data_IF_993330016376
#
_entry.id   IF_993330016376
#
_cell.length_a   1.000
_cell.length_b   1.000
_cell.length_c   1.000
_cell.angle_alpha   90.00
_cell.angle_beta   90.00
_cell.angle_gamma   90.00
#
_symmetry.space_group_name_H-M   'P 1'
#
loop_
_entity.id
_entity.type
_entity.pdbx_description
1 polymer ?
#
# COMPACT_ATOMS: atom_id res chain seq x y z
N UNK A 1 11.91 15.74 -49.24
CA UNK A 1 12.65 16.94 -48.81
C UNK A 1 13.05 16.96 -47.52
N UNK A 2 13.98 16.60 -46.76
CA UNK A 2 15.13 17.07 -46.19
C UNK A 2 14.03 16.90 -44.30
N UNK A 3 14.50 15.71 -43.28
CA UNK A 3 15.63 15.18 -42.52
C UNK A 3 15.78 16.16 -41.71
N UNK A 4 15.64 15.62 -40.60
CA UNK A 4 16.91 15.99 -39.13
C UNK A 4 16.45 15.12 -37.94
N UNK A 5 16.72 14.63 -37.39
CA UNK A 5 17.64 13.86 -36.10
C UNK A 5 17.58 14.72 -35.11
N UNK A 6 17.39 14.63 -34.12
CA UNK A 6 18.32 15.05 -32.86
C UNK A 6 17.55 13.79 -31.92
N UNK A 7 18.89 13.05 -31.50
CA UNK A 7 18.99 12.31 -30.87
C UNK A 7 19.44 12.26 -29.47
N UNK A 8 20.02 11.64 -28.47
CA UNK A 8 19.23 11.55 -26.85
C UNK A 8 21.16 12.35 -26.31
N UNK A 9 20.61 12.93 -25.56
CA UNK A 9 21.90 12.90 -24.09
C UNK A 9 21.65 11.67 -23.09
N UNK A 10 22.12 10.74 -23.01
CA UNK A 10 22.91 9.61 -22.12
C UNK A 10 24.09 10.34 -20.79
N UNK A 11 23.23 10.72 -19.68
CA UNK A 11 24.92 10.32 -18.86
C UNK A 11 25.35 9.36 -18.64
N UNK A 12 26.40 9.69 -18.89
CA UNK A 12 27.40 8.88 -19.03
C UNK A 12 28.77 9.60 -18.51
N UNK A 13 28.79 9.31 -16.52
CA UNK A 13 29.65 10.05 -16.16
C UNK A 13 30.96 8.91 -16.08
N UNK A 14 31.71 9.16 -16.73
CA UNK A 14 33.13 7.97 -16.94
C UNK A 14 33.98 8.74 -16.22
N UNK A 15 34.95 7.83 -15.30
CA UNK A 15 36.41 7.95 -15.18
C UNK A 15 37.27 8.12 -16.67
N UNK A 16 37.77 9.27 -16.54
CA UNK A 16 39.41 9.22 -17.09
C UNK A 16 40.52 9.57 -16.77
N UNK A 17 41.04 8.74 -16.62
CA UNK A 17 42.45 8.34 -16.31
C UNK A 17 43.69 9.34 -17.50
N UNK A 18 44.03 10.40 -16.84
CA UNK A 18 44.62 11.18 -17.59
C UNK A 18 46.27 10.98 -17.07
N UNK A 19 46.98 10.21 -18.11
CA UNK A 19 48.55 9.85 -18.01
C UNK A 19 49.38 11.03 -18.25
N UNK A 20 50.14 11.60 -18.05
CA UNK A 20 50.64 12.81 -17.92
C UNK A 20 52.33 12.21 -17.16
N UNK A 21 53.47 11.76 -18.37
CA UNK A 21 54.68 11.26 -18.17
C UNK A 21 55.01 12.96 -17.83
N UNK A 22 55.91 12.88 -16.20
CA UNK A 22 56.71 13.67 -15.89
C UNK A 22 57.73 13.15 -15.54
N UNK A 23 59.25 13.19 -16.10
CA UNK A 23 60.35 12.35 -15.67
C UNK A 23 60.91 13.72 -14.47
N UNK A 24 60.87 13.06 -13.17
CA UNK A 24 61.59 13.81 -12.05
C UNK A 24 62.47 12.98 -11.39
N UNK A 25 63.50 13.41 -11.23
CA UNK A 25 64.15 12.91 -10.28
C UNK A 25 64.76 12.12 -8.86
N UNK A 26 65.11 10.66 -9.10
CA UNK A 26 64.72 9.87 -7.83
C UNK A 26 65.47 10.28 -6.53
N UNK A 27 64.28 11.06 -5.99
CA UNK A 27 65.07 11.20 -4.46
C UNK A 27 64.62 9.80 -3.22
N UNK A 28 65.49 9.52 -2.63
CA UNK A 28 65.14 8.24 -2.12
C UNK A 28 63.94 7.51 -1.76
N UNK A 29 63.22 6.72 -1.71
CA UNK A 29 62.13 6.56 -0.84
C UNK A 29 62.10 6.09 0.08
N UNK A 30 61.10 7.16 0.69
CA UNK A 30 60.93 6.74 1.86
C UNK A 30 60.17 5.20 2.71
N UNK A 31 60.63 4.50 3.54
CA UNK A 31 60.13 3.10 4.33
C UNK A 31 59.20 2.82 4.30
N UNK A 32 58.13 2.02 3.58
CA UNK A 32 56.87 1.94 3.45
C UNK A 32 56.40 1.73 4.68
N UNK A 33 55.97 2.66 5.59
CA UNK A 33 55.23 2.40 6.53
C UNK A 33 54.17 1.28 7.11
N UNK A 34 54.13 0.42 7.71
CA UNK A 34 53.50 -0.86 8.33
C UNK A 34 51.97 -0.82 7.94
N UNK A 35 51.30 -1.66 7.47
CA UNK A 35 49.96 -1.13 7.07
C UNK A 35 49.21 -1.22 8.43
N UNK A 36 48.37 -0.45 9.00
CA UNK A 36 47.84 -0.42 9.85
C UNK A 36 47.35 -1.93 10.57
N UNK A 37 47.46 -1.67 11.53
CA UNK A 37 47.03 -3.06 12.50
C UNK A 37 45.35 -2.88 12.26
N UNK A 38 44.50 -4.33 12.63
CA UNK A 38 43.29 -4.82 12.93
C UNK A 38 42.51 -3.71 13.92
N UNK A 39 43.65 -3.11 14.64
CA UNK A 39 42.85 -2.19 15.86
C UNK A 39 42.98 -0.50 15.44
N UNK A 40 43.85 -0.46 14.84
CA UNK A 40 43.88 1.31 14.21
C UNK A 40 42.51 1.23 13.38
N UNK A 41 42.51 0.10 12.43
CA UNK A 41 41.40 -0.02 11.28
C UNK A 41 40.26 -0.20 11.68
N UNK A 42 40.00 -0.80 13.19
CA UNK A 42 38.72 -0.89 13.70
C UNK A 42 38.30 0.85 14.29
N UNK A 43 39.24 1.45 15.16
CA UNK A 43 39.40 2.80 15.92
C UNK A 43 39.05 3.75 14.44
N UNK A 44 39.40 3.48 13.71
CA UNK A 44 39.30 4.49 12.40
C UNK A 44 38.06 4.48 11.62
N UNK A 45 37.62 3.46 11.48
CA UNK A 45 35.90 3.11 11.53
C UNK A 45 35.22 3.59 12.51
N UNK A 46 35.61 3.17 13.64
CA UNK A 46 34.37 3.55 14.98
C UNK A 46 34.84 5.47 14.94
N UNK A 47 35.61 5.96 14.70
CA UNK A 47 35.76 7.31 14.55
C UNK A 47 35.43 7.81 13.68
N UNK A 48 35.16 7.61 12.44
CA UNK A 48 34.00 7.57 10.97
C UNK A 48 32.40 7.04 11.03
N UNK A 49 32.02 6.57 11.76
CA UNK A 49 31.14 6.00 12.41
C UNK A 49 30.52 7.11 13.47
N UNK A 50 30.78 7.15 14.41
CA UNK A 50 31.06 8.77 15.18
C UNK A 50 31.16 9.94 14.74
N UNK A 51 31.51 10.46 13.39
CA UNK A 51 31.48 11.84 12.79
C UNK A 51 29.81 12.01 12.37
N UNK A 52 29.34 12.94 12.94
CA UNK A 52 28.09 13.08 12.95
C UNK A 52 27.70 13.29 11.21
N UNK A 53 26.76 12.27 10.67
CA UNK A 53 26.84 12.41 9.19
C UNK A 53 26.07 14.03 9.02
N UNK A 54 25.94 14.23 7.87
CA UNK A 54 24.79 15.22 7.45
C UNK A 54 23.23 15.19 7.59
N UNK A 55 22.61 13.57 7.66
CA UNK A 55 22.04 13.19 7.93
C UNK A 55 21.07 13.61 8.96
N UNK A 56 22.21 12.57 10.24
CA UNK A 56 22.31 13.08 11.62
C UNK A 56 22.16 14.69 12.03
N UNK A 57 22.81 15.62 11.59
CA UNK A 57 22.55 17.11 11.89
C UNK A 57 21.46 17.47 11.67
N UNK A 58 20.76 17.17 10.14
CA UNK A 58 19.78 17.57 10.10
C UNK A 58 18.53 17.19 10.13
N UNK A 59 19.05 16.05 11.16
CA UNK A 59 17.46 14.87 11.86
C UNK A 59 16.62 14.18 11.09
N UNK A 60 17.70 14.02 9.85
CA UNK A 60 16.47 13.10 8.71
C UNK A 60 17.26 11.65 9.23
N UNK A 61 16.17 11.10 8.73
CA UNK A 61 16.12 9.63 8.97
C UNK A 61 15.88 8.62 7.68
N UNK A 62 16.97 7.87 6.81
CA UNK A 62 16.25 7.32 5.50
C UNK A 62 16.35 5.67 5.72
N UNK A 63 15.17 5.29 5.74
CA UNK A 63 15.10 3.63 5.48
C UNK A 63 14.37 3.02 4.29
N UNK A 64 14.50 1.87 4.48
CA UNK A 64 13.68 0.94 2.99
C UNK A 64 13.43 -0.20 3.42
N UNK A 65 13.28 -0.83 2.40
CA UNK A 65 12.67 -2.32 2.67
C UNK A 65 12.64 -2.47 0.89
N UNK A 66 13.21 -3.98 0.59
CA UNK A 66 13.10 -4.57 -0.47
C UNK A 66 11.88 -6.13 -0.66
N UNK A 67 11.00 -6.25 -1.05
CA UNK A 67 9.88 -7.13 -1.17
C UNK A 67 9.69 -8.30 -2.43
N UNK A 68 10.18 -9.23 -2.49
CA UNK A 68 10.39 -10.39 -3.36
C UNK A 68 9.63 -12.01 -3.06
N UNK A 69 8.61 -12.36 -4.03
CA UNK A 69 7.80 -13.47 -3.52
C UNK A 69 7.52 -13.92 -5.01
N UNK A 70 7.40 -15.23 -4.75
CA UNK A 70 6.92 -16.40 -5.83
C UNK A 70 5.64 -16.80 -5.25
N UNK A 71 4.42 -16.77 -5.79
CA UNK A 71 3.19 -17.52 -5.99
C UNK A 71 3.06 -18.62 -7.18
N UNK A 72 2.54 -19.68 -6.80
CA UNK A 72 2.22 -21.00 -7.31
C UNK A 72 0.43 -20.26 -7.12
N UNK A 73 -0.47 -20.59 -8.02
CA UNK A 73 -1.80 -20.98 -8.00
C UNK A 73 -2.18 -22.26 -9.03
N UNK A 74 -2.46 -23.15 -7.89
CA UNK A 74 -2.87 -24.76 -7.97
C UNK A 74 -4.10 -24.70 -9.15
N UNK A 75 -5.05 -23.68 -9.51
CA UNK A 75 -5.85 -23.36 -10.05
C UNK A 75 -5.19 -23.71 -11.99
N UNK A 76 -3.80 -23.17 -11.75
CA UNK A 76 -3.37 -22.87 -13.05
C UNK A 76 -4.35 -21.58 -14.33
N UNK A 77 -4.76 -20.84 -13.75
CA UNK A 77 -5.45 -20.56 -14.57
C UNK A 77 -4.83 -19.57 -15.93
N UNK A 78 -5.16 -19.89 -16.78
CA UNK A 78 -4.92 -19.82 -18.40
C UNK A 78 -4.22 -18.26 -18.72
N UNK A 79 -4.81 -17.07 -17.69
CA UNK A 79 -4.11 -16.10 -17.48
C UNK A 79 -3.13 -15.75 -16.76
N UNK A 80 -2.43 -16.62 -16.05
CA UNK A 80 -1.73 -16.50 -14.92
C UNK A 80 -1.74 -15.63 -13.98
N UNK A 81 -3.14 -14.79 -13.80
CA UNK A 81 -3.60 -14.38 -12.55
C UNK A 81 -4.01 -14.82 -11.47
N UNK A 82 -3.80 -14.61 -10.62
CA UNK A 82 -4.90 -14.97 -9.34
C UNK A 82 -5.63 -13.89 -9.29
N UNK A 83 -7.05 -14.58 -9.48
CA UNK A 83 -8.15 -13.31 -9.58
C UNK A 83 -8.71 -13.01 -8.29
N UNK A 84 -9.28 -11.49 -8.54
CA UNK A 84 -9.34 -10.72 -7.42
C UNK A 84 -8.68 -10.43 -6.16
N UNK A 85 -7.19 -10.68 -6.30
CA UNK A 85 -6.34 -10.47 -5.38
C UNK A 85 -5.68 -9.00 -6.09
N UNK A 86 -5.12 -8.19 -5.36
CA UNK A 86 -4.44 -6.71 -5.44
C UNK A 86 -2.97 -6.85 -5.75
N UNK A 87 -2.22 -7.47 -4.56
CA UNK A 87 -0.83 -7.36 -4.48
C UNK A 87 0.19 -8.81 -4.97
N UNK A 88 -0.73 -9.52 -4.66
CA UNK A 88 -0.17 -10.82 -5.04
C UNK A 88 -0.92 -11.54 -6.57
N UNK A 89 -0.79 -10.71 -7.71
CA UNK A 89 -1.59 -10.75 -8.86
C UNK A 89 -1.35 -11.51 -9.95
N UNK A 90 0.30 -11.64 -9.60
CA UNK A 90 0.91 -12.94 -10.82
C UNK A 90 0.77 -14.28 -10.22
N UNK A 91 -0.04 -15.03 -10.54
CA UNK A 91 0.39 -16.25 -10.84
C UNK A 91 1.72 -16.73 -11.54
N UNK A 92 2.50 -18.18 -10.60
CA UNK A 92 3.39 -18.88 -11.43
C UNK A 92 4.98 -18.36 -11.51
N UNK A 93 4.63 -17.16 -10.94
CA UNK A 93 5.61 -16.20 -11.56
C UNK A 93 6.55 -15.80 -10.14
N UNK A 94 7.95 -15.26 -10.15
CA UNK A 94 8.83 -14.57 -8.95
C UNK A 94 8.32 -13.12 -9.58
N UNK A 95 8.05 -12.54 -8.62
CA UNK A 95 7.66 -10.66 -9.19
C UNK A 95 8.87 -10.11 -7.60
N UNK A 96 9.17 -8.93 -8.22
CA UNK A 96 9.64 -8.07 -7.40
C UNK A 96 8.63 -6.69 -6.76
N UNK A 97 8.16 -7.06 -5.92
CA UNK A 97 6.82 -6.99 -5.24
C UNK A 97 6.93 -5.37 -4.69
N UNK A 98 7.63 -4.49 -4.12
CA UNK A 98 8.24 -3.52 -3.45
C UNK A 98 9.56 -3.41 -3.29
N UNK A 99 9.73 -2.18 -4.14
CA UNK A 99 11.41 -1.37 -3.34
C UNK A 99 11.05 -0.40 -3.07
N UNK A 100 11.08 -0.05 -1.47
CA UNK A 100 10.64 0.96 -0.89
C UNK A 100 11.45 2.06 -0.83
N UNK A 101 11.94 3.44 -0.55
CA UNK A 101 12.50 4.33 -0.01
C UNK A 101 11.67 5.50 1.00
N UNK A 102 12.27 5.41 2.22
CA UNK A 102 11.35 6.40 3.03
C UNK A 102 12.59 7.14 3.29
N UNK A 103 12.42 8.92 3.78
CA UNK A 103 13.16 9.63 3.79
C UNK A 103 12.12 10.52 4.40
N UNK A 104 12.60 10.82 6.15
CA UNK A 104 11.62 11.35 6.83
C UNK A 104 12.29 12.44 7.94
N UNK A 105 11.45 13.22 8.49
CA UNK A 105 12.37 14.17 9.42
C UNK A 105 10.36 14.20 10.67
N UNK A 106 11.01 13.24 11.76
CA UNK A 106 9.57 13.16 12.44
C UNK A 106 9.83 14.43 13.21
N UNK A 107 8.36 15.28 13.19
CA UNK A 107 8.51 16.20 14.17
C UNK A 107 8.35 16.45 16.06
N UNK A 108 9.26 16.86 16.95
CA UNK A 108 9.30 16.77 18.23
C UNK A 108 8.04 17.41 19.14
N UNK A 109 7.34 17.43 19.63
CA UNK A 109 6.22 17.93 20.64
C UNK A 109 7.33 19.09 21.47
N UNK A 110 8.03 17.79 22.17
CA UNK A 110 9.17 18.91 23.78
C UNK A 110 10.17 19.95 22.70
N UNK A 111 10.10 19.61 21.45
CA UNK A 111 11.52 20.43 20.62
C UNK A 111 10.92 21.90 20.41
N UNK A 112 12.13 22.79 20.33
CA UNK A 112 12.09 24.03 19.46
C UNK A 112 10.96 24.12 18.53
N UNK A 113 10.52 25.51 18.07
CA UNK A 113 9.90 25.64 16.86
C UNK A 113 10.10 24.97 15.46
N UNK A 114 11.34 24.99 15.47
CA UNK A 114 11.69 24.06 14.34
C UNK A 114 11.67 22.62 14.52
N UNK A 115 11.81 22.09 15.53
CA UNK A 115 11.72 20.67 15.61
C UNK A 115 10.25 20.41 15.82
N UNK A 116 9.42 20.97 16.30
CA UNK A 116 7.90 20.95 15.76
C UNK A 116 7.70 20.88 14.56
N UNK A 117 8.08 21.10 13.01
CA UNK A 117 8.15 21.09 12.00
C UNK A 117 8.90 19.41 11.42
N UNK A 118 8.36 18.60 10.61
CA UNK A 118 8.74 17.35 10.26
C UNK A 118 7.99 17.38 8.85
N UNK A 119 8.36 16.17 8.45
CA UNK A 119 7.75 15.81 6.75
C UNK A 119 8.00 14.56 6.56
N UNK A 120 7.31 13.51 5.83
CA UNK A 120 7.95 11.87 5.42
C UNK A 120 7.31 11.83 3.71
N UNK A 121 8.38 11.73 3.28
CA UNK A 121 8.23 11.02 1.94
C UNK A 121 8.68 9.82 1.51
N UNK A 122 8.06 9.31 1.17
CA UNK A 122 7.79 7.51 0.81
C UNK A 122 7.62 6.96 -0.39
N UNK A 123 8.21 6.66 -1.42
CA UNK A 123 8.67 6.30 -2.70
C UNK A 123 9.05 4.58 -2.84
N UNK A 124 7.90 4.49 -3.48
CA UNK A 124 7.87 3.12 -3.83
C UNK A 124 7.78 2.61 -5.39
N UNK A 125 8.76 1.44 -5.52
CA UNK A 125 9.02 0.87 -7.34
C UNK A 125 8.32 -0.57 -7.26
N UNK A 126 8.11 -0.85 -7.98
CA UNK A 126 7.68 -2.47 -8.36
C UNK A 126 6.30 -2.38 -8.54
N UNK A 127 5.74 -3.90 -8.39
CA UNK A 127 4.27 -4.56 -8.91
C UNK A 127 3.10 -3.38 -8.11
N UNK A 128 3.25 -3.26 -6.78
CA UNK A 128 2.43 -3.32 -5.83
C UNK A 128 2.59 -1.28 -5.91
N UNK A 129 3.40 -0.83 -6.70
CA UNK A 129 3.06 0.48 -6.62
C UNK A 129 1.97 0.90 -7.65
N UNK A 130 1.83 0.14 -8.62
CA UNK A 130 0.69 0.22 -9.73
C UNK A 130 -0.55 0.26 -9.02
N UNK A 131 -0.68 -0.52 -7.67
CA UNK A 131 -2.12 -0.75 -7.10
C UNK A 131 -1.89 0.59 -6.47
N UNK A 132 -0.90 0.73 -5.37
CA UNK A 132 -1.53 2.19 -4.89
C UNK A 132 -1.49 3.47 -5.04
N UNK A 133 -1.12 3.64 -6.38
CA UNK A 133 -0.96 5.04 -6.84
C UNK A 133 -2.72 5.48 -6.98
N UNK A 134 -2.46 6.49 -6.47
CA UNK A 134 -3.53 7.27 -6.34
C UNK A 134 -3.93 7.45 -7.88
N UNK A 135 -5.49 7.57 -8.06
CA UNK A 135 -5.84 7.62 -9.43
C UNK A 135 -7.19 8.40 -9.59
N UNK A 136 -6.29 9.79 -10.19
CA UNK A 136 -7.18 10.93 -10.48
C UNK A 136 -6.62 11.19 -12.19
N UNK A 137 -6.88 12.36 -12.26
CA UNK A 137 -6.83 13.04 -13.56
C UNK A 137 -5.12 13.40 -13.49
N UNK A 138 -4.33 13.59 -12.13
CA UNK A 138 -3.04 13.35 -11.70
C UNK A 138 -2.98 12.00 -12.30
N UNK A 139 -2.80 11.55 -13.42
CA UNK A 139 -2.08 10.43 -13.74
C UNK A 139 -0.87 10.56 -15.00
N UNK A 140 0.11 11.27 -14.33
CA UNK A 140 1.02 11.39 -15.35
C UNK A 140 1.54 9.62 -15.74
N UNK A 141 1.84 9.31 -17.16
CA UNK A 141 1.89 7.64 -17.33
C UNK A 141 0.69 7.15 -17.59
N UNK A 142 1.15 5.81 -18.10
CA UNK A 142 0.29 4.81 -18.24
C UNK A 142 0.20 4.44 -17.07
N UNK A 143 -0.74 3.13 -16.89
CA UNK A 143 -1.19 2.30 -16.32
C UNK A 143 0.11 1.42 -15.61
N UNK A 144 0.87 1.07 -16.46
CA UNK A 144 1.64 0.17 -16.33
C UNK A 144 3.01 0.93 -14.84
N UNK A 145 2.94 2.53 -14.86
CA UNK A 145 4.43 2.89 -14.03
C UNK A 145 4.13 2.36 -12.65
N UNK A 146 5.75 1.72 -12.78
CA UNK A 146 5.61 0.69 -11.67
C UNK A 146 6.17 2.19 -9.96
N UNK A 147 5.90 3.11 -10.56
CA UNK A 147 6.65 3.95 -9.15
C UNK A 147 5.52 4.99 -8.47
N UNK A 148 5.30 5.05 -7.61
CA UNK A 148 4.45 5.87 -6.44
C UNK A 148 4.84 6.95 -5.28
N UNK A 149 4.62 7.85 -5.09
CA UNK A 149 4.88 8.54 -3.96
C UNK A 149 3.56 8.14 -2.72
N UNK A 150 3.70 6.81 -2.33
CA UNK A 150 2.78 6.65 -1.58
C UNK A 150 2.13 7.42 -0.07
N UNK A 151 3.58 8.43 0.27
CA UNK A 151 3.21 9.17 1.50
C UNK A 151 3.94 10.27 0.89
N UNK A 152 3.62 11.93 0.76
CA UNK A 152 4.53 12.77 0.72
C UNK A 152 3.47 13.99 1.22
N UNK A 153 3.85 14.34 2.76
CA UNK A 153 3.47 15.32 3.74
C UNK A 153 4.66 15.94 4.30
N UNK A 154 4.11 17.14 4.50
CA UNK A 154 4.59 18.63 5.65
C UNK A 154 3.74 17.89 6.79
N UNK A 155 4.38 18.26 8.12
CA UNK A 155 4.25 18.14 9.51
C UNK A 155 4.26 19.14 10.37
N UNK A 156 3.12 19.30 11.38
CA UNK A 156 3.72 20.93 12.36
C UNK A 156 2.96 20.46 13.58
N UNK A 157 3.51 19.93 15.19
CA UNK A 157 3.20 20.07 15.81
C UNK A 157 2.98 21.60 17.23
N UNK A 158 1.78 21.44 16.72
CA UNK A 158 1.29 23.25 17.42
C UNK A 158 0.83 22.78 18.99
N UNK A 159 1.74 23.86 19.96
CA UNK A 159 2.11 23.72 21.48
C UNK A 159 0.39 24.21 21.54
N UNK A 160 -0.27 23.59 21.60
CA UNK A 160 -1.71 23.15 22.09
C UNK A 160 -1.93 21.82 23.16
N UNK A 161 -1.95 22.44 24.26
CA UNK A 161 -2.62 21.05 25.24
C UNK A 161 -1.43 20.13 25.03
N UNK A 162 -1.16 18.99 24.84
CA UNK A 162 -0.29 18.20 24.41
C UNK A 162 0.46 17.93 23.13
N UNK A 163 0.41 18.94 22.19
CA UNK A 163 0.37 18.83 20.77
C UNK A 163 -0.64 18.25 20.37
N UNK A 164 -0.69 19.40 19.34
CA UNK A 164 -1.93 19.03 18.32
C UNK A 164 -0.95 19.15 16.94
N UNK A 165 -1.02 18.33 16.10
CA UNK A 165 -0.33 17.43 15.26
C UNK A 165 -1.15 18.12 14.08
N UNK A 166 -0.45 18.65 13.00
CA UNK A 166 -1.24 18.95 11.62
C UNK A 166 -0.29 18.11 10.86
N UNK A 167 -1.38 17.41 9.75
CA UNK A 167 -0.55 16.87 8.76
C UNK A 167 -1.28 17.22 7.31
N UNK A 168 -0.11 17.65 5.80
CA UNK A 168 -0.53 18.37 5.08
C UNK A 168 -0.11 17.54 3.81
N UNK A 169 -1.10 16.89 3.00
CA UNK A 169 0.09 16.33 1.71
C UNK A 169 -1.08 15.05 1.36
N UNK A 170 -0.23 14.39 1.26
CA UNK A 170 -0.71 12.52 0.71
C UNK A 170 -0.02 11.69 1.83
N UNK A 171 -0.79 10.85 2.30
CA UNK A 171 -0.86 10.20 3.92
C UNK A 171 -1.29 8.46 3.49
N UNK A 172 -0.91 7.66 4.18
CA UNK A 172 -1.70 6.28 4.33
C UNK A 172 -3.04 6.55 4.76
N UNK A 173 -3.94 6.02 4.34
CA UNK A 173 -5.29 5.94 5.13
C UNK A 173 -5.83 6.02 6.41
N UNK A 174 -6.81 5.80 7.03
CA UNK A 174 -6.79 5.63 8.09
C UNK A 174 -8.01 4.68 7.95
N UNK A 175 -8.18 4.01 7.31
CA UNK A 175 -9.01 2.71 7.25
C UNK A 175 -8.42 1.66 7.70
N UNK A 176 -8.90 0.56 8.02
CA UNK A 176 -8.44 -0.77 7.41
C UNK A 176 -7.18 -1.25 8.85
N UNK A 177 -7.14 -2.60 9.27
CA UNK A 177 -5.96 -2.85 9.63
C UNK A 177 -4.41 -3.45 9.02
N UNK A 178 -5.12 -3.75 7.88
CA UNK A 178 -3.64 -4.36 6.74
C UNK A 178 -3.39 -2.56 6.00
N UNK A 179 -1.86 -2.63 6.02
CA UNK A 179 -1.22 -1.36 5.41
C UNK A 179 -0.80 -2.08 3.66
N UNK A 180 -0.52 -0.85 3.36
CA UNK A 180 0.32 -1.10 2.13
C UNK A 180 2.03 -1.79 2.03
N UNK A 181 2.42 -1.92 2.76
CA UNK A 181 3.75 -2.38 3.49
C UNK A 181 3.77 -3.98 4.31
N UNK A 182 3.99 -4.40 3.06
CA UNK A 182 4.35 -5.71 3.71
C UNK A 182 4.54 -6.35 4.51
N UNK A 183 6.02 -5.91 5.17
CA UNK A 183 6.62 -6.20 6.32
C UNK A 183 5.54 -5.92 7.38
N UNK A 184 4.72 -5.27 7.46
CA UNK A 184 3.64 -4.21 8.85
C UNK A 184 2.67 -5.22 9.11
N UNK A 185 2.07 -6.31 7.85
CA UNK A 185 1.21 -7.28 7.71
C UNK A 185 1.49 -8.79 8.29
N UNK A 186 0.44 -8.81 8.86
CA UNK A 186 0.58 -10.64 9.49
C UNK A 186 1.05 -11.94 8.62
N UNK A 187 0.14 -11.19 6.96
CA UNK A 187 0.20 -12.14 6.38
C UNK A 187 0.82 -11.66 4.74
N UNK A 188 1.34 -12.23 3.80
CA UNK A 188 1.72 -11.72 2.61
C UNK A 188 0.52 -11.80 1.42
N UNK A 189 -0.38 -12.20 1.52
CA UNK A 189 -1.41 -11.52 0.76
C UNK A 189 -2.29 -10.68 1.65
N UNK A 190 -3.11 -10.23 0.70
CA UNK A 190 -4.13 -9.17 1.33
C UNK A 190 -5.55 -9.76 1.71
N UNK A 191 -6.29 -9.29 2.71
CA UNK A 191 -7.61 -9.46 2.58
C UNK A 191 -8.19 -8.81 1.10
N UNK A 192 -9.58 -9.54 0.89
CA UNK A 192 -10.51 -8.92 0.08
C UNK A 192 -10.81 -7.08 0.47
N UNK A 193 -11.01 -7.49 1.79
CA UNK A 193 -11.54 -6.25 2.16
C UNK A 193 -10.36 -4.98 2.21
N UNK A 194 -9.42 -5.55 2.56
CA UNK A 194 -8.19 -4.13 2.19
C UNK A 194 -7.99 -3.92 0.81
N UNK A 195 -7.80 -4.85 -0.14
CA UNK A 195 -7.92 -4.45 -1.89
C UNK A 195 -8.69 -4.48 -2.70
N UNK A 196 -9.86 -4.68 -2.17
CA UNK A 196 -11.03 -4.01 -2.44
C UNK A 196 -12.01 -3.09 -2.43
N UNK A 197 -12.35 -3.21 -0.89
CA UNK A 197 -12.80 -2.71 0.02
C UNK A 197 -12.70 -1.45 0.55
N UNK A 198 -11.06 -1.07 0.72
CA UNK A 198 -10.69 0.24 2.01
C UNK A 198 -9.76 0.99 0.68
N UNK A 199 -9.71 2.53 1.32
CA UNK A 199 -8.43 3.34 0.68
C UNK A 199 -7.29 3.11 0.89
N UNK A 200 -6.25 3.28 0.24
CA UNK A 200 -5.34 3.23 0.01
C UNK A 200 -4.10 4.50 0.90
N UNK A 201 -4.57 5.54 0.10
CA UNK A 201 -4.21 6.67 0.70
C UNK A 201 -5.21 7.44 0.53
N UNK A 202 -4.88 9.04 1.46
CA UNK A 202 -5.82 10.09 0.91
C UNK A 202 -4.93 11.20 1.12
N UNK A 203 -5.30 12.05 0.45
CA UNK A 203 -4.37 13.70 0.01
C UNK A 203 -5.38 14.64 0.60
N UNK A 204 -4.62 15.39 1.72
CA UNK A 204 -5.86 17.08 2.35
C UNK A 204 -4.80 17.23 3.59
N UNK A 205 -5.44 17.26 4.52
CA UNK A 205 -5.70 17.87 5.86
C UNK A 205 -5.62 17.14 6.85
N UNK A 206 -5.02 16.57 7.98
CA UNK A 206 -5.27 16.08 9.39
C UNK A 206 -4.97 17.26 10.38
N UNK A 207 -5.66 16.86 11.54
CA UNK A 207 -5.72 17.14 12.89
C UNK A 207 -5.69 15.83 13.33
N UNK A 208 -4.44 15.32 13.99
CA UNK A 208 -4.08 14.39 15.46
C UNK A 208 -4.14 14.95 16.71
N UNK A 209 -4.41 14.53 17.90
CA UNK A 209 -4.70 15.16 19.18
C UNK A 209 -4.42 13.97 20.17
N UNK A 210 -3.38 13.52 21.06
CA UNK A 210 -3.28 12.64 22.33
C UNK A 210 -3.98 13.02 23.13
N UNK A 211 -5.41 12.92 23.77
CA UNK A 211 -5.71 13.32 24.66
C UNK A 211 -5.34 13.26 26.13
N UNK A 212 -4.84 11.92 26.46
CA UNK A 212 -3.54 10.92 27.39
C UNK A 212 -3.35 9.54 26.59
N UNK A 213 -2.54 8.63 27.91
CA UNK A 213 -2.28 7.59 27.07
C UNK A 213 -3.19 6.93 26.32
N UNK A 214 -4.13 6.65 26.69
CA UNK A 214 -5.25 5.29 26.66
C UNK A 214 -6.09 6.15 25.51
N UNK A 215 -5.96 7.20 25.26
CA UNK A 215 -6.93 8.00 23.79
C UNK A 215 -6.50 9.08 22.69
N UNK A 216 -6.52 8.56 21.41
CA UNK A 216 -6.00 9.96 20.42
C UNK A 216 -6.68 9.65 19.55
N UNK A 217 -6.85 10.88 19.02
CA UNK A 217 -8.00 10.88 18.19
C UNK A 217 -7.38 11.77 16.77
N UNK A 218 -7.97 11.51 15.43
CA UNK A 218 -7.66 12.16 14.47
C UNK A 218 -8.35 12.83 13.19
N UNK A 219 -8.53 13.62 12.83
CA UNK A 219 -9.95 13.93 12.23
C UNK A 219 -9.17 14.81 10.72
N UNK A 220 -9.86 14.52 9.54
CA UNK A 220 -9.33 15.16 8.55
C UNK A 220 -10.37 15.68 7.49
N UNK A 221 -9.77 16.01 6.48
CA UNK A 221 -10.82 16.80 5.02
C UNK A 221 -9.92 16.27 4.51
N UNK A 222 -10.05 15.73 3.08
CA UNK A 222 -9.35 14.69 1.83
C UNK A 222 -10.20 15.13 0.68
N UNK A 223 -9.24 15.37 -0.26
CA UNK A 223 -9.97 15.13 -1.44
C UNK A 223 -10.85 13.94 -1.83
N UNK A 224 -10.85 12.95 -0.96
CA UNK A 224 -11.65 11.23 -1.57
C UNK A 224 -10.44 10.02 -1.32
N UNK A 225 -11.17 8.76 -1.56
CA UNK A 225 -10.84 7.24 -1.48
C UNK A 225 -9.78 7.92 -2.90
N UNK A 226 -8.26 7.29 -2.32
CA UNK A 226 -7.18 7.48 -3.75
C UNK A 226 -7.16 8.30 -4.83
N UNK A 227 -7.21 9.77 -4.07
CA UNK A 227 -7.71 10.47 -5.21
C UNK A 227 -6.10 11.92 -4.43
N UNK A 228 -5.44 12.10 -5.01
CA UNK A 228 -4.41 13.33 -5.25
C UNK A 228 -4.67 14.18 -5.74
N UNK A 229 -5.49 14.49 -6.80
CA UNK A 229 -6.42 15.66 -7.43
C UNK A 229 -7.69 15.21 -7.11
N UNK A 230 -8.64 15.82 -6.86
CA UNK A 230 -9.64 16.06 -6.73
C UNK A 230 -10.71 15.89 -7.87
N UNK A 231 -11.29 14.63 -7.74
CA UNK A 231 -12.37 14.20 -9.04
C UNK A 231 -13.63 14.74 -8.97
N UNK A 232 -14.19 15.73 -8.09
CA UNK A 232 -15.50 16.64 -7.76
C UNK A 232 -15.00 17.44 -7.21
N UNK A 233 -15.81 18.39 -6.42
CA UNK A 233 -15.60 19.40 -6.03
C UNK A 233 -16.06 19.44 -4.47
N UNK A 234 -16.35 18.32 -3.82
CA UNK A 234 -17.04 17.83 -2.50
C UNK A 234 -15.29 17.40 -1.96
N UNK A 235 -15.62 17.27 -0.26
CA UNK A 235 -14.45 16.99 0.12
C UNK A 235 -15.27 15.88 1.14
N UNK A 236 -13.89 15.36 1.43
CA UNK A 236 -14.46 13.47 2.45
C UNK A 236 -13.59 13.97 3.79
N UNK A 237 -14.38 13.82 4.47
CA UNK A 237 -14.18 14.32 5.91
C UNK A 237 -13.72 12.25 6.61
N UNK A 238 -12.67 12.33 6.98
CA UNK A 238 -12.19 11.14 7.86
C UNK A 238 -11.85 11.60 9.24
N UNK A 239 -12.31 10.17 9.85
CA UNK A 239 -11.55 10.23 11.15
C UNK A 239 -11.24 8.51 12.12
N UNK A 240 -10.44 8.91 12.99
CA UNK A 240 -10.06 7.74 13.58
C UNK A 240 -10.03 8.11 15.07
N UNK A 241 -10.33 6.98 16.00
CA UNK A 241 -10.48 6.86 17.40
C UNK A 241 -9.86 5.85 17.91
N UNK A 242 -8.19 5.66 18.31
CA UNK A 242 -7.39 4.72 19.06
C UNK A 242 -8.04 4.97 20.56
N UNK A 243 -8.01 3.87 21.01
CA UNK A 243 -8.50 3.40 22.63
C UNK A 243 -7.25 2.42 23.17
N UNK A 244 -6.16 2.47 24.02
CA UNK A 244 -5.71 1.84 24.83
C UNK A 244 -6.34 1.99 26.09
N UNK A 245 -7.15 1.24 26.81
CA UNK A 245 -7.60 1.44 27.95
C UNK A 245 -6.71 0.12 29.07
N UNK A 246 -5.80 -0.50 28.35
CA UNK A 246 -5.06 -1.81 29.18
C UNK A 246 -4.07 -2.33 27.87
N UNK A 247 -3.19 -3.02 28.60
CA UNK A 247 -2.30 -3.42 28.03
C UNK A 247 -2.22 -4.46 26.99
N UNK A 248 -3.41 -5.04 27.31
CA UNK A 248 -4.05 -6.40 26.23
C UNK A 248 -5.01 -6.30 25.51
N UNK A 249 -5.04 -4.52 25.42
CA UNK A 249 -6.60 -5.03 24.58
C UNK A 249 -6.45 -3.13 23.81
N UNK A 250 -6.95 -3.22 22.91
CA UNK A 250 -6.55 -1.73 21.99
C UNK A 250 -7.94 -1.74 21.44
N UNK A 251 -8.48 -1.14 20.99
CA UNK A 251 -9.46 -0.59 19.80
C UNK A 251 -9.38 0.68 18.97
N UNK A 252 -9.52 0.42 17.61
CA UNK A 252 -9.78 1.83 16.98
C UNK A 252 -11.08 1.87 15.94
N UNK A 253 -11.35 3.08 16.06
CA UNK A 253 -12.63 3.75 15.73
C UNK A 253 -12.53 4.28 14.11
N UNK A 254 -12.74 3.51 13.09
CA UNK A 254 -12.59 4.97 11.79
C UNK A 254 -13.81 5.15 10.99
N UNK A 255 -13.97 6.00 10.41
CA UNK A 255 -15.01 6.21 9.15
C UNK A 255 -14.14 7.36 8.19
N UNK A 256 -14.89 7.70 7.51
CA UNK A 256 -15.46 8.40 6.70
C UNK A 256 -16.70 8.46 5.51
N UNK A 257 -16.91 9.98 5.12
CA UNK A 257 -17.91 9.85 4.42
C UNK A 257 -17.60 11.45 3.64
N UNK A 258 -18.29 10.79 2.28
CA UNK A 258 -17.52 12.12 1.32
C UNK A 258 -18.53 12.19 0.38
N UNK A 259 -18.57 12.93 -1.14
CA UNK A 259 -18.69 12.41 -2.37
C UNK A 259 -17.46 11.51 -2.81
N UNK A 260 -17.45 10.61 -3.57
CA UNK A 260 -16.73 9.96 -4.39
C UNK A 260 -16.72 10.00 -6.06
N UNK A 261 -17.65 10.47 -6.52
CA UNK A 261 -18.37 9.94 -8.03
C UNK A 261 -17.37 10.92 -8.80
N UNK A 262 -17.04 10.69 -9.62
CA UNK A 262 -16.27 11.90 -10.68
C UNK A 262 -17.68 13.04 -10.78
N UNK A 263 -16.67 14.14 -11.26
CA UNK A 263 -17.53 15.28 -11.90
C UNK A 263 -17.81 15.24 -13.36
N UNK A 264 -16.68 14.32 -13.94
CA UNK A 264 -16.52 14.29 -15.42
C UNK A 264 -17.41 13.38 -15.90
N UNK A 265 -18.10 13.94 -16.90
CA UNK A 265 -18.79 13.43 -17.82
C UNK A 265 -18.20 12.73 -19.02
N UNK A 266 -16.94 13.39 -18.89
CA UNK A 266 -16.15 12.26 -20.00
C UNK A 266 -15.54 10.60 -19.38
N UNK A 267 -15.69 10.40 -18.26
CA UNK A 267 -15.98 9.12 -18.10
C UNK A 267 -17.25 8.65 -18.09
N UNK A 268 -17.59 7.78 -19.27
CA UNK A 268 -18.85 7.17 -19.71
C UNK A 268 -19.15 6.48 -18.53
N UNK A 269 -20.06 6.66 -16.85
CA UNK A 269 -20.20 5.66 -15.82
C UNK A 269 -20.58 4.44 -16.38
N UNK A 270 -19.99 3.07 -16.71
CA UNK A 270 -20.28 1.67 -16.44
C UNK A 270 -21.83 1.73 -16.10
N UNK A 271 -22.60 1.14 -16.71
CA UNK A 271 -23.83 0.49 -16.24
C UNK A 271 -24.93 1.55 -16.02
N UNK A 272 -24.59 2.70 -16.83
CA UNK A 272 -25.93 4.05 -16.56
C UNK A 272 -26.00 4.68 -15.38
N UNK A 273 -25.08 4.61 -14.22
CA UNK A 273 -25.17 5.70 -13.47
C UNK A 273 -24.35 6.72 -13.78
N UNK A 274 -24.84 7.75 -13.82
CA UNK A 274 -24.28 9.03 -14.18
C UNK A 274 -23.63 9.55 -13.62
N UNK A 275 -21.99 9.88 -13.80
CA UNK A 275 -21.75 10.89 -12.88
C UNK A 275 -22.23 11.96 -11.56
N UNK A 276 -22.09 11.08 -10.56
CA UNK A 276 -22.93 12.20 -9.58
C UNK A 276 -22.30 12.62 -8.40
N UNK A 277 -21.80 13.55 -8.31
CA UNK A 277 -20.62 14.04 -7.40
C UNK A 277 -21.22 14.68 -6.19
N UNK A 278 -22.13 14.13 -5.84
CA UNK A 278 -22.95 14.57 -4.92
C UNK A 278 -23.11 13.34 -3.70
N UNK A 279 -23.03 12.52 -4.39
CA UNK A 279 -23.48 10.63 -4.23
C UNK A 279 -22.50 10.63 -2.76
N UNK A 280 -22.83 10.15 -2.20
CA UNK A 280 -21.93 10.15 -0.82
C UNK A 280 -21.56 8.50 -0.71
N UNK A 281 -20.53 8.56 -0.49
CA UNK A 281 -19.74 7.24 0.26
C UNK A 281 -19.37 7.18 1.62
N UNK A 282 -19.88 6.23 2.23
CA UNK A 282 -19.95 6.24 4.02
C UNK A 282 -18.75 5.09 4.59
N UNK A 283 -18.03 5.09 5.00
CA UNK A 283 -17.53 3.48 5.52
C UNK A 283 -17.34 3.98 7.14
N UNK A 284 -17.39 2.80 7.73
CA UNK A 284 -17.14 3.12 9.11
C UNK A 284 -16.54 1.04 9.41
N UNK A 285 -15.70 1.77 10.26
CA UNK A 285 -15.27 0.15 10.79
C UNK A 285 -14.42 0.24 12.33
N UNK A 286 -13.92 -0.90 12.93
CA UNK A 286 -12.99 -1.07 13.74
C UNK A 286 -12.03 -1.99 13.69
N UNK A 287 -10.97 -1.89 14.31
CA UNK A 287 -10.06 -2.62 14.59
C UNK A 287 -9.92 -2.84 16.19
N UNK A 288 -9.98 -4.30 16.69
CA UNK A 288 -10.13 -4.83 17.80
C UNK A 288 -8.90 -5.58 18.31
N UNK A 289 -8.15 -5.24 18.99
CA UNK A 289 -6.86 -5.93 19.39
C UNK A 289 -6.56 -6.93 20.87
N UNK A 290 -6.63 -8.20 20.46
CA UNK A 290 -6.37 -8.19 22.03
C UNK A 290 -5.24 -9.50 22.31
N UNK A 291 -4.20 -8.91 22.97
CA UNK A 291 -3.34 -10.15 23.34
C UNK A 291 -3.52 -11.05 24.73
N UNK A 292 -3.83 -11.75 24.22
CA UNK A 292 -4.51 -13.43 24.83
C UNK A 292 -3.33 -14.03 26.26
N UNK A 293 -2.47 -13.83 25.49
CA UNK A 293 -1.31 -14.56 26.17
C UNK A 293 0.24 -13.54 25.50
N UNK A 294 1.28 -13.65 25.90
CA UNK A 294 2.74 -12.54 25.31
C UNK A 294 2.82 -13.22 24.35
N UNK A 295 2.63 -14.44 23.69
CA UNK A 295 2.62 -15.23 22.31
C UNK A 295 1.34 -15.25 21.51
N UNK A 296 0.32 -14.62 21.83
CA UNK A 296 -1.00 -14.72 21.30
C UNK A 296 -1.92 -13.87 21.27
N UNK A 297 -1.52 -12.71 19.98
CA UNK A 297 -2.39 -11.85 19.54
C UNK A 297 -3.70 -12.45 18.88
N UNK A 298 -4.75 -12.42 19.02
CA UNK A 298 -6.12 -11.80 17.56
C UNK A 298 -6.37 -10.43 17.83
N UNK A 299 -6.80 -10.23 16.82
CA UNK A 299 -7.90 -8.69 15.68
C UNK A 299 -8.29 -9.06 14.95
N UNK A 300 -9.67 -8.24 15.37
CA UNK A 300 -10.90 -8.66 14.29
C UNK A 300 -11.20 -7.25 14.13
N UNK A 301 -11.87 -6.83 13.15
CA UNK A 301 -11.82 -5.76 12.03
C UNK A 301 -13.44 -5.87 11.09
N UNK A 302 -14.53 -5.24 11.80
CA UNK A 302 -15.24 -5.57 11.57
C UNK A 302 -15.63 -4.34 10.42
N UNK A 303 -16.44 -3.99 9.57
CA UNK A 303 -16.33 -3.36 8.25
C UNK A 303 -17.40 -3.27 7.70
N UNK A 304 -17.71 -1.82 7.42
CA UNK A 304 -19.03 -1.50 6.50
C UNK A 304 -18.74 -0.27 5.81
N UNK A 305 -19.33 -0.15 4.16
CA UNK A 305 -19.97 0.85 3.43
C UNK A 305 -20.73 0.83 3.16
N UNK A 306 -21.02 2.00 2.39
CA UNK A 306 -21.99 2.18 1.25
C UNK A 306 -21.61 3.26 0.57
N UNK A 307 -22.79 3.28 -0.85
CA UNK A 307 -22.29 4.79 -1.46
C UNK A 307 -23.33 4.62 -2.71
N UNK A 308 -24.48 6.06 -2.84
CA UNK A 308 -24.88 5.99 -3.26
C UNK A 308 -24.99 6.34 -4.63
N UNK A 309 -25.93 5.28 -5.22
CA UNK A 309 -26.09 5.85 -7.10
C UNK A 309 -25.11 4.42 -7.35
N UNK A 310 -24.17 3.79 -6.69
CA UNK A 310 -23.36 2.65 -7.17
C UNK A 310 -23.46 1.34 -7.65
N UNK A 311 -24.70 1.08 -7.51
CA UNK A 311 -24.84 -0.20 -7.80
C UNK A 311 -24.69 -0.67 -8.98
N UNK A 312 -24.26 -1.78 -9.35
CA UNK A 312 -23.58 -2.37 -10.81
C UNK A 312 -24.19 -3.05 -11.21
N UNK A 313 -25.26 -4.24 -10.50
CA UNK A 313 -25.73 -5.29 -10.66
C UNK A 313 -26.78 -4.96 -11.34
N UNK A 314 -26.87 -5.70 -12.84
CA UNK A 314 -27.74 -5.51 -13.97
C UNK A 314 -29.32 -5.27 -13.38
N UNK A 315 -29.85 -4.64 -13.94
CA UNK A 315 -31.22 -3.86 -14.04
C UNK A 315 -31.33 -3.24 -12.05
N UNK A 316 -30.34 -3.08 -11.42
CA UNK A 316 -30.04 -2.01 -10.20
C UNK A 316 -29.39 -0.67 -10.08
N UNK A 317 -29.36 -0.13 -11.76
CA UNK A 317 -28.52 1.18 -12.06
C UNK A 317 -29.87 2.27 -10.92
N UNK A 318 -28.71 3.02 -10.59
CA UNK A 318 -29.27 4.49 -9.46
C UNK A 318 -29.49 3.76 -7.96
N UNK A 319 -29.31 2.43 -7.59
CA UNK A 319 -29.72 2.45 -6.41
C UNK A 319 -28.32 2.29 -5.46
N UNK A 320 -28.33 2.57 -4.59
CA UNK A 320 -26.84 2.53 -3.60
C UNK A 320 -26.37 0.68 -3.43
N UNK A 321 -24.85 1.02 -3.31
CA UNK A 321 -24.10 -0.22 -3.42
C UNK A 321 -23.78 0.07 -1.60
N UNK A 322 -23.47 -1.56 -1.44
CA UNK A 322 -23.38 -1.69 0.00
C UNK A 322 -22.35 -2.58 -0.51
N UNK A 323 -20.93 -2.83 0.87
CA UNK A 323 -20.08 -3.67 0.87
C UNK A 323 -19.77 -3.64 2.59
N UNK A 324 -19.07 -4.99 3.44
CA UNK A 324 -19.28 -4.76 4.01
C UNK A 324 -18.04 -6.47 3.95
N UNK A 325 -17.46 -6.34 5.47
CA UNK A 325 -16.47 -7.58 5.60
C UNK A 325 -16.07 -7.77 7.60
N UNK A 326 -15.54 -9.03 7.48
CA UNK A 326 -15.21 -9.29 8.99
C UNK A 326 -13.84 -9.24 8.44
N UNK A 327 -12.67 -9.20 8.69
CA UNK A 327 -11.33 -9.83 9.07
C UNK A 327 -11.06 -10.57 10.45
N UNK A 328 -10.35 -11.39 10.62
CA UNK A 328 -9.86 -12.19 11.81
C UNK A 328 -8.68 -12.50 11.87
N UNK A 329 -7.52 -12.17 12.64
CA UNK A 329 -6.21 -12.87 12.63
C UNK A 329 -5.86 -13.18 13.95
N UNK A 330 -5.29 -14.12 13.71
CA UNK A 330 -4.32 -15.30 14.96
C UNK A 330 -3.13 -14.83 14.63
N UNK A 331 -2.00 -14.42 15.39
CA UNK A 331 -0.36 -14.17 15.41
C UNK A 331 0.17 -15.43 16.51
N UNK A 332 0.30 -16.01 16.21
CA UNK A 332 1.51 -16.84 17.49
C UNK A 332 2.60 -16.45 17.43
N UNK A 333 3.42 -16.30 18.57
CA UNK A 333 5.02 -16.04 18.40
C UNK A 333 5.45 -17.21 18.91
N UNK A 334 5.72 -18.25 17.91
CA UNK A 334 6.63 -19.34 18.64
C UNK A 334 7.69 -19.01 19.25
N UNK A 335 8.85 -18.19 19.27
CA UNK A 335 9.90 -18.01 19.60
C UNK A 335 10.37 -16.41 18.64
N UNK A 336 11.59 -16.02 19.00
CA UNK A 336 12.26 -14.79 18.53
C UNK A 336 11.94 -14.46 17.02
N UNK A 337 12.22 -15.78 16.54
CA UNK A 337 12.05 -16.11 14.80
C UNK A 337 11.08 -16.05 14.53
N UNK A 338 10.18 -17.19 14.92
CA UNK A 338 9.32 -18.01 14.43
C UNK A 338 8.23 -17.78 14.71
N UNK A 339 7.00 -17.42 13.98
CA UNK A 339 5.60 -16.73 14.37
C UNK A 339 4.25 -17.60 12.87
N UNK A 340 4.30 -18.44 13.65
CA UNK A 340 2.53 -18.37 12.79
C UNK A 340 1.22 -18.13 12.70
N UNK A 341 0.61 -17.32 11.80
CA UNK A 341 -0.21 -16.48 11.58
C UNK A 341 -1.62 -17.31 10.85
N UNK A 342 -2.69 -17.07 11.29
CA UNK A 342 -4.12 -17.53 10.67
C UNK A 342 -4.84 -16.55 10.65
N UNK A 343 -5.26 -15.86 9.03
CA UNK A 343 -6.24 -14.99 8.75
C UNK A 343 -7.64 -16.00 8.20
N UNK A 344 -8.70 -15.16 8.55
CA UNK A 344 -9.77 -15.69 8.12
C UNK A 344 -10.76 -14.38 7.50
N UNK A 345 -11.42 -14.28 6.27
CA UNK A 345 -12.15 -13.38 6.13
C UNK A 345 -13.45 -13.68 5.44
N UNK A 346 -14.29 -12.71 5.63
CA UNK A 346 -15.51 -12.95 4.83
C UNK A 346 -15.81 -11.22 4.11
N UNK A 347 -16.18 -11.08 2.78
CA UNK A 347 -16.57 -9.84 2.25
C UNK A 347 -17.45 -9.74 1.53
N UNK A 348 -18.49 -8.97 1.72
CA UNK A 348 -19.72 -9.16 0.78
C UNK A 348 -19.56 -8.00 -0.07
N UNK A 349 -19.83 -8.35 -1.41
CA UNK A 349 -20.08 -7.23 -2.28
C UNK A 349 -21.31 -6.91 -2.83
N UNK A 350 -22.59 -6.74 -2.34
CA UNK A 350 -24.03 -6.67 -1.99
C UNK A 350 -24.44 -5.73 -3.26
N UNK A 351 -23.46 -4.91 -3.75
CA UNK A 351 -24.05 -4.11 -4.73
C UNK A 351 -23.00 -3.96 -6.34
N UNK A 352 -22.03 -4.85 -6.07
CA UNK A 352 -21.23 -5.48 -7.39
C UNK A 352 -19.96 -4.44 -7.72
N UNK A 353 -20.02 -3.14 -6.94
CA UNK A 353 -19.73 -1.98 -7.04
C UNK A 353 -17.82 -2.29 -6.57
N UNK A 354 -17.02 -3.54 -6.17
CA UNK A 354 -16.18 -3.42 -5.18
C UNK A 354 -15.67 -5.05 -6.29
N UNK A 355 -15.86 -5.47 -6.91
CA UNK A 355 -16.10 -7.00 -7.48
C UNK A 355 -16.88 -7.34 -9.04
N UNK A 356 -15.50 -6.85 -9.65
CA UNK A 356 -16.00 -7.15 -11.30
C UNK A 356 -15.49 -8.78 -11.96
N UNK A 357 -16.24 -9.18 -12.16
CA UNK A 357 -15.67 -10.85 -13.03
C UNK A 357 -16.01 -10.50 -14.63
N UNK A 358 -16.34 -9.14 -15.33
CA UNK A 358 -16.17 -9.39 -16.37
C UNK A 358 -14.29 -9.22 -16.73
N UNK A 359 -13.73 -9.22 -15.79
CA UNK A 359 -12.70 -8.77 -16.16
C UNK A 359 -12.00 -10.51 -16.31
N UNK A 360 -12.38 -11.14 -17.57
CA UNK A 360 -11.43 -11.66 -17.84
C UNK A 360 -10.13 -11.22 -18.91
N UNK A 361 -8.79 -11.63 -17.61
CA UNK A 361 -7.43 -11.36 -17.90
C UNK A 361 -7.21 -10.19 -19.15
N UNK A 362 -7.06 -9.19 -18.68
CA UNK A 362 -5.72 -8.08 -19.47
C UNK A 362 -6.79 -7.31 -20.65
N UNK A 363 -7.83 -7.40 -20.19
CA UNK A 363 -8.77 -6.54 -21.30
C UNK A 363 -9.49 -5.73 -21.08
N UNK A 364 -10.07 -5.46 -19.78
CA UNK A 364 -10.65 -4.72 -18.71
C UNK A 364 -10.42 -3.08 -18.73
N UNK A 365 -10.75 -2.25 -19.70
CA UNK A 365 -11.06 -0.80 -19.06
C UNK A 365 -9.72 -0.28 -19.32
N UNK A 366 -8.82 -0.25 -20.43
CA UNK A 366 -7.60 0.78 -20.83
C UNK A 366 -6.81 0.45 -19.81
N UNK A 367 -6.72 -0.14 -18.69
CA UNK A 367 -5.70 -0.38 -17.55
C UNK A 367 -5.23 -1.65 -18.23
N UNK A 368 -4.34 -1.88 -19.43
CA UNK A 368 -3.24 -2.56 -19.93
C UNK A 368 -2.25 -2.73 -18.93
N UNK A 369 -2.73 -3.99 -18.54
CA UNK A 369 -0.74 -4.08 -17.24
C UNK A 369 -1.88 -4.39 -15.72
N UNK A 370 -2.55 -3.43 -15.62
CA UNK A 370 -3.64 -4.16 -14.13
C UNK A 370 -4.27 -5.21 -14.46
N UNK A 371 -3.73 -6.22 -13.49
CA UNK A 371 -4.05 -7.60 -13.34
C UNK A 371 -5.56 -7.82 -13.27
N UNK A 372 -6.22 -8.35 -14.03
CA UNK A 372 -7.47 -8.43 -13.87
C UNK A 372 -8.17 -8.30 -12.70
N UNK A 373 -9.75 -7.52 -12.74
CA UNK A 373 -10.49 -7.71 -11.61
C UNK A 373 -10.11 -6.65 -10.39
N UNK A 374 -9.03 -5.88 -10.87
CA UNK A 374 -8.52 -4.74 -9.60
C UNK A 374 -9.60 -3.61 -9.89
N UNK A 375 -10.76 -3.57 -9.15
CA UNK A 375 -11.32 -2.38 -8.44
C UNK A 375 -12.33 -1.78 -10.02
N UNK A 376 -11.73 -2.05 -11.15
CA UNK A 376 -12.24 -2.06 -12.50
C UNK A 376 -13.68 -1.73 -12.85
N UNK A 377 -14.82 -1.87 -11.94
CA UNK A 377 -16.51 -1.96 -11.61
C UNK A 377 -16.51 -0.64 -11.55
N UNK A 378 -15.77 0.29 -10.63
CA UNK A 378 -15.93 1.44 -10.34
C UNK A 378 -15.41 2.47 -10.96
N UNK A 379 -13.92 2.32 -11.87
CA UNK A 379 -13.13 2.92 -12.50
C UNK A 379 -13.28 2.91 -14.01
N UNK A 380 -14.27 1.62 -14.86
CA UNK A 380 -14.17 2.05 -16.48
C UNK A 380 -15.37 3.04 -16.64
N UNK A 381 -14.23 3.90 -17.74
CA UNK A 381 -15.75 4.34 -18.49
C UNK A 381 -16.19 3.10 -19.59
N UNK A 382 -17.55 3.04 -19.19
CA UNK A 382 -18.53 2.22 -19.86
C UNK A 382 -18.04 2.37 -21.51
N UNK A 383 -17.64 1.18 -22.12
CA UNK A 383 -17.96 1.25 -23.33
C UNK A 383 -17.57 0.28 -23.98
N UNK A 384 -16.56 -0.14 -23.49
CA UNK A 384 -15.67 -1.40 -23.88
C UNK A 384 -16.41 -2.68 -23.15
N UNK A 385 -17.51 -3.19 -22.69
CA UNK A 385 -17.23 -4.23 -22.25
C UNK A 385 -16.77 -4.89 -21.21
N UNK A 386 -15.71 -3.99 -20.29
CA UNK A 386 -15.54 -4.77 -19.30
C UNK A 386 -16.26 -5.30 -18.41
N UNK A 387 -17.44 -4.57 -18.71
CA UNK A 387 -19.04 -5.10 -18.36
C UNK A 387 -19.55 -5.32 -19.59
N UNK A 388 -18.68 -6.22 -20.62
CA UNK A 388 -19.08 -7.22 -20.99
C UNK A 388 -20.37 -7.96 -20.69
N UNK A 389 -21.69 -8.03 -20.63
CA UNK A 389 -22.64 -8.47 -20.15
C UNK A 389 -23.70 -8.21 -18.97
N UNK A 390 -22.74 -7.44 -18.03
CA UNK A 390 -23.69 -7.18 -17.01
C UNK A 390 -23.06 -6.19 -15.78
N UNK A 391 -21.70 -5.63 -15.75
CA UNK A 391 -22.06 -4.79 -14.74
C UNK A 391 -21.37 -5.39 -13.58
N UNK A 392 -21.60 -5.02 -12.84
CA UNK A 392 -21.14 -5.82 -10.81
C UNK A 392 -21.70 -7.01 -10.66
N UNK A 393 -21.13 -8.15 -9.88
CA UNK A 393 -21.72 -9.10 -9.50
C UNK A 393 -21.56 -8.74 -8.19
N UNK A 394 -23.14 -9.27 -7.52
CA UNK A 394 -23.48 -8.93 -6.39
C UNK A 394 -22.65 -10.61 -5.92
N UNK A 395 -21.79 -10.69 -4.95
CA UNK A 395 -21.33 -11.92 -4.26
C UNK A 395 -20.53 -11.82 -3.17
N UNK A 396 -20.55 -13.08 -2.59
CA UNK A 396 -19.97 -13.02 -1.29
C UNK A 396 -18.40 -13.95 -1.49
N UNK A 397 -17.38 -13.13 -0.75
CA UNK A 397 -15.85 -13.88 -0.72
C UNK A 397 -15.82 -14.05 0.75
N UNK A 398 -14.80 -15.56 0.39
CA UNK A 398 -14.38 -16.02 2.01
C UNK A 398 -12.57 -15.83 1.56
N UNK A 399 -11.92 -16.12 2.38
CA UNK A 399 -10.35 -16.75 2.30
C UNK A 399 -10.50 -16.76 4.12
N UNK A 400 -9.39 -17.56 3.63
CA UNK A 400 -8.49 -18.73 4.94
C UNK A 400 -6.87 -19.06 4.32
N UNK A 401 -6.39 -18.42 5.26
CA UNK A 401 -4.90 -17.91 4.83
C UNK A 401 -4.11 -18.41 6.05
N UNK A 402 -3.06 -19.14 5.64
CA UNK A 402 -2.09 -19.60 6.72
C UNK A 402 -0.69 -19.36 6.37
N UNK A 403 0.03 -19.06 7.24
CA UNK A 403 1.57 -17.98 7.04
C UNK A 403 1.96 -18.40 8.59
N UNK A 404 3.37 -18.98 8.13
CA UNK A 404 4.66 -19.50 8.73
C UNK A 404 5.83 -18.33 8.49
N UNK A 405 6.32 -17.48 9.34
CA UNK A 405 6.85 -16.75 9.27
C UNK A 405 8.38 -16.68 9.77
N UNK A 406 9.84 -16.84 9.48
CA UNK A 406 11.15 -16.89 9.71
C UNK A 406 11.44 -15.49 9.44
N UNK A 407 12.16 -15.34 11.06
CA UNK A 407 13.17 -13.74 10.77
C UNK A 407 14.36 -14.17 11.73
N UNK A 408 15.00 -14.76 10.47
CA UNK A 408 16.71 -14.94 11.19
C UNK A 408 17.40 -13.92 12.01
N UNK A 409 17.13 -12.95 10.61
CA UNK A 409 17.84 -11.42 11.76
C UNK A 409 16.74 -10.63 11.69
N UNK A 410 17.14 -9.42 12.09
CA UNK A 410 16.40 -8.28 12.24
C UNK A 410 15.83 -7.53 11.10
N UNK A 411 16.75 -7.65 9.95
CA UNK A 411 16.63 -7.36 8.74
C UNK A 411 16.28 -7.78 7.66
N UNK A 412 15.86 -9.35 8.09
CA UNK A 412 15.66 -10.30 6.88
C UNK A 412 14.22 -11.02 7.75
N UNK A 413 12.92 -10.77 7.01
CA UNK A 413 12.05 -11.75 7.40
C UNK A 413 11.51 -12.53 5.95
N UNK A 414 11.36 -13.88 6.06
CA UNK A 414 10.56 -14.92 4.97
C UNK A 414 9.70 -15.50 5.45
N UNK A 415 8.72 -15.20 4.65
CA UNK A 415 7.53 -15.89 4.46
C UNK A 415 7.21 -17.43 3.63
N UNK A 416 6.19 -18.36 4.26
CA UNK A 416 5.84 -19.44 3.47
C UNK A 416 4.35 -19.18 3.80
N UNK A 417 3.40 -19.25 2.76
CA UNK A 417 1.69 -18.71 3.01
C UNK A 417 1.05 -19.49 2.19
N UNK A 418 0.11 -20.09 2.34
CA UNK A 418 -1.07 -20.92 2.09
C UNK A 418 -2.68 -20.05 2.12
N UNK A 419 -2.87 -19.90 0.64
CA UNK A 419 -4.28 -19.00 0.92
C UNK A 419 -5.39 -19.97 -0.03
N UNK A 420 -6.72 -20.35 0.31
CA UNK A 420 -7.75 -20.75 0.39
C UNK A 420 -8.66 -19.31 -0.05
N UNK A 421 -9.50 -19.35 -1.25
CA UNK A 421 -10.06 -18.46 -1.63
C UNK A 421 -11.80 -19.20 -2.34
N UNK A 422 -12.97 -18.21 -1.71
CA UNK A 422 -14.02 -19.01 -1.62
C UNK A 422 -15.00 -17.58 -2.48
N UNK A 423 -16.08 -18.40 -3.43
CA UNK A 423 -16.78 -17.35 -3.91
C UNK A 423 -18.32 -17.79 -3.59
N UNK A 424 -19.54 -17.70 -3.54
CA UNK A 424 -20.56 -18.04 -3.72
C UNK A 424 -21.25 -17.64 -5.54
N UNK A 425 -20.22 -17.26 -6.16
CA UNK A 425 -20.33 -17.37 -7.20
C UNK A 425 -19.20 -17.94 -8.52
N UNK A 426 -19.02 -18.47 -9.44
CA UNK A 426 -17.89 -18.95 -10.34
C UNK A 426 -16.77 -17.64 -10.99
N UNK A 427 -16.21 -17.26 -10.46
CA UNK A 427 -15.55 -15.81 -10.56
C UNK A 427 -13.66 -16.30 -10.38
N UNK A 428 -13.23 -17.26 -10.20
CA UNK A 428 -12.09 -17.79 -10.17
C UNK A 428 -12.12 -18.28 -11.58
N UNK A 429 -10.69 -18.89 -12.23
CA UNK A 429 -10.22 -19.94 -13.15
C UNK A 429 -9.66 -20.54 -12.52
N UNK A 430 -9.88 -21.75 -13.19
CA UNK A 430 -9.24 -23.12 -13.18
C UNK A 430 -8.90 -23.55 -14.93
N UNK A 431 -7.67 -23.48 -15.32
CA UNK A 431 -7.63 -23.54 -16.66
C UNK A 431 -8.37 -22.50 -17.38
N UNK A 432 -9.47 -22.85 -18.21
CA UNK A 432 -9.79 -22.16 -18.82
C UNK A 432 -11.38 -21.92 -18.61
N UNK A 433 -11.76 -22.70 -17.41
CA UNK A 433 -12.90 -23.37 -16.87
C UNK A 433 -13.36 -21.77 -15.57
N UNK A 434 -14.61 -22.16 -15.56
CA UNK A 434 -14.89 -21.36 -14.13
C UNK A 434 -15.05 -21.63 -12.96
N UNK A 435 -14.24 -21.45 -11.74
CA UNK A 435 -14.53 -22.20 -10.72
C UNK A 435 -15.12 -20.87 -9.26
N UNK A 436 -15.27 -21.44 -8.49
CA UNK A 436 -15.86 -20.91 -7.37
C UNK A 436 -14.93 -20.67 -5.87
N UNK A 437 -13.37 -21.65 -6.35
CA UNK A 437 -12.43 -21.22 -5.63
C UNK A 437 -11.14 -21.08 -6.17
N UNK A 438 -10.06 -20.77 -5.06
CA UNK A 438 -8.77 -20.62 -5.78
C UNK A 438 -7.75 -20.82 -4.42
N UNK A 439 -6.86 -21.81 -5.22
CA UNK A 439 -5.86 -21.57 -3.96
C UNK A 439 -4.51 -21.34 -4.61
N UNK A 440 -3.34 -21.08 -3.57
CA UNK A 440 -2.22 -20.13 -4.16
C UNK A 440 -1.30 -20.82 -2.68
N UNK A 441 0.02 -21.06 -3.23
CA UNK A 441 1.39 -20.90 -2.05
C UNK A 441 1.93 -20.23 -2.36
N UNK A 442 2.46 -19.16 -1.23
CA UNK A 442 3.42 -18.11 -1.74
C UNK A 442 4.59 -18.24 -0.99
N UNK A 443 5.96 -17.56 -1.29
CA UNK A 443 7.37 -17.93 -0.67
C UNK A 443 7.52 -16.38 -0.45
N UNK A 444 7.87 -15.43 0.33
CA UNK A 444 8.05 -14.05 0.68
C UNK A 444 9.70 -14.05 1.65
N UNK A 445 10.02 -12.97 0.43
CA UNK A 445 11.69 -12.48 1.23
C UNK A 445 11.76 -11.28 1.64
N UNK A 446 11.68 -11.01 2.61
CA UNK A 446 11.53 -9.01 2.75
C UNK A 446 13.02 -8.60 3.45
N UNK A 447 14.03 -7.67 2.82
CA UNK A 447 14.80 -7.17 3.56
C UNK A 447 14.34 -5.78 3.68
N UNK A 448 14.76 -5.20 4.93
CA UNK A 448 15.08 -3.69 5.70
C UNK A 448 16.12 -3.56 5.42
N UNK A 449 16.01 -2.11 5.51
CA UNK A 449 17.82 -0.87 5.69
C UNK A 449 17.49 0.37 6.46
#
# INVERSE_FOLDING_TARGET
MLVRNLTGVGLWMLFSLLSSNAVFAQEAAPTPASPPTLQERVEALEKKSDAPSIWKTLGFKASGFLDVAYTHNFNNPSTNLNQLHIFDTNASSFMPHLAQVMLERPADASGSAAERAGFRARLNFGSDARVTRARTNYQPGVASDEMDFQELYAEYILPVGNGLKVQFGKMNTLIGYEVINSFENPNFSRTFMFGLGQAFTTTGLRLSYTFNPMITATVGVVNGWDNVDDNNKGKTFEWLVALTPHERFGASFYGSVGPEQSNTVGGVVAGGVGANASATRTVVGSILTFKATSQDTIILEPYYANEANANLVAGKGGKNARWNGLGAYLIHDIDDQWSARVRGEIFEDAGGARTCTGSVAGTVGGFTGVPGGWNTCAAQPSGNGGLVGGGGIAQTLWDTTFTLQYKPLPSLITRAEFRYDKSNKSVFLNGNDRSNNQETLSFQVIYLF
#
